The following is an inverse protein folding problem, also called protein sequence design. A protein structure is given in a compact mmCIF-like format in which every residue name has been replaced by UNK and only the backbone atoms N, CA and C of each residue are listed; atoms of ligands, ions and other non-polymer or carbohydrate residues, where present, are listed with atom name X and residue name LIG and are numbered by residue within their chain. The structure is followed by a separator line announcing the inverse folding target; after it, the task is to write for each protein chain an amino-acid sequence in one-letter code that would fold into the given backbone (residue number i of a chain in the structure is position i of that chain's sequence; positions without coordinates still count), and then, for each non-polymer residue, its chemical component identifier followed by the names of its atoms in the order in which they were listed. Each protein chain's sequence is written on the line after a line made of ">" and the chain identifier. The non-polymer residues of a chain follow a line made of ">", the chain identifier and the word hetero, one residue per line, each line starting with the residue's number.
data_IF_792031630920
#
_entry.id   IF_792031630920
#
_cell.length_a   1.000
_cell.length_b   1.000
_cell.length_c   1.000
_cell.angle_alpha   90.00
_cell.angle_beta   90.00
_cell.angle_gamma   90.00
#
_symmetry.space_group_name_H-M   'P 1'
#
loop_
_entity.id
_entity.type
_entity.pdbx_description
1 polymer ?
#
# COMPACT_ATOMS: atom_id res chain seq x y z
N UNK A 1 0.05 -22.14 6.87
CA UNK A 1 -0.75 -21.69 5.61
C UNK A 1 -0.10 -20.33 5.07
N UNK A 2 -0.40 -20.49 3.90
CA UNK A 2 0.81 -19.17 2.78
C UNK A 2 -0.23 -17.58 3.24
N UNK A 3 0.18 -16.83 3.72
CA UNK A 3 -0.31 -15.73 4.02
C UNK A 3 0.43 -14.23 2.62
N UNK A 4 -0.15 -13.86 1.97
CA UNK A 4 0.01 -12.60 1.01
C UNK A 4 -0.31 -11.69 1.32
N UNK A 5 0.12 -10.62 1.43
CA UNK A 5 0.20 -9.02 1.29
C UNK A 5 -0.13 -8.31 -0.03
N UNK A 6 -1.05 -7.79 -0.52
CA UNK A 6 -1.27 -7.18 -2.13
C UNK A 6 -1.55 -5.75 -1.57
N UNK A 7 -0.48 -4.98 -2.16
CA UNK A 7 -0.67 -3.51 -2.29
C UNK A 7 -1.30 -3.18 -3.39
N UNK A 8 -2.62 -2.94 -3.59
CA UNK A 8 -2.88 -1.82 -4.91
C UNK A 8 -2.90 -0.56 -4.76
N UNK A 9 -2.05 -0.06 -6.18
CA UNK A 9 -1.84 1.52 -6.75
C UNK A 9 -3.29 2.08 -7.14
N UNK A 10 -3.33 3.30 -7.13
CA UNK A 10 -4.58 3.31 -8.00
C UNK A 10 -4.25 3.61 -9.29
N UNK A 11 -2.99 3.68 -9.44
CA UNK A 11 -3.07 3.66 -11.45
C UNK A 11 -3.29 2.20 -11.82
N UNK A 12 -3.39 1.02 -10.71
CA UNK A 12 -3.30 -0.09 -11.31
C UNK A 12 -4.98 0.16 -11.13
N UNK A 13 -5.58 0.30 -10.38
CA UNK A 13 -7.23 0.49 -9.98
C UNK A 13 -8.38 1.20 -11.15
N UNK A 14 -7.43 2.09 -12.08
CA UNK A 14 -7.96 2.65 -13.07
C UNK A 14 -8.22 2.07 -14.49
N UNK A 15 -7.46 0.57 -15.01
CA UNK A 15 -7.14 -0.09 -15.59
C UNK A 15 -8.15 -1.30 -15.81
N UNK A 16 -8.85 -1.41 -15.53
CA UNK A 16 -10.21 -1.94 -15.06
C UNK A 16 -10.43 -2.59 -13.80
N UNK A 17 -11.19 -3.53 -13.56
CA UNK A 17 -11.77 -4.18 -12.44
C UNK A 17 -10.85 -5.04 -11.55
N UNK A 18 -10.12 -4.51 -10.47
CA UNK A 18 -9.27 -5.57 -9.83
C UNK A 18 -9.56 -6.91 -9.51
N UNK A 19 -8.55 -7.89 -10.33
CA UNK A 19 -8.62 -9.04 -9.99
C UNK A 19 -7.87 -10.07 -8.75
N UNK A 20 -8.29 -10.22 -7.77
CA UNK A 20 -7.12 -10.74 -6.79
C UNK A 20 -6.93 -12.07 -7.00
N UNK A 21 -7.47 -13.43 -7.91
CA UNK A 21 -7.19 -14.16 -8.29
C UNK A 21 -5.98 -14.40 -9.41
N UNK A 22 -5.45 -13.49 -9.89
CA UNK A 22 -4.56 -13.02 -10.52
C UNK A 22 -3.15 -13.06 -9.69
N UNK A 23 -3.18 -12.90 -8.75
CA UNK A 23 -2.22 -12.39 -7.48
C UNK A 23 -1.94 -13.68 -6.44
N UNK A 24 -2.97 -14.17 -6.22
CA UNK A 24 -2.69 -15.13 -5.19
C UNK A 24 -3.83 -16.40 -5.58
N UNK A 25 -3.24 -17.86 -4.57
CA UNK A 25 -4.25 -18.84 -4.99
C UNK A 25 -5.49 -18.91 -4.01
N UNK A 26 -6.22 -19.66 -4.17
CA UNK A 26 -7.95 -19.70 -3.43
C UNK A 26 -7.44 -20.19 -2.27
N UNK A 27 -6.35 -21.18 -1.47
CA UNK A 27 -5.92 -21.62 -0.58
C UNK A 27 -5.27 -20.57 0.06
N UNK A 28 -4.58 -19.35 -0.24
CA UNK A 28 -3.65 -18.22 0.69
C UNK A 28 -4.50 -17.32 1.08
N UNK A 29 -4.49 -17.04 2.41
CA UNK A 29 -4.53 -15.75 3.36
C UNK A 29 -4.16 -14.70 2.95
N UNK A 30 -5.08 -14.12 2.89
CA UNK A 30 -4.46 -12.06 1.78
C UNK A 30 -5.33 -11.66 2.34
N UNK A 31 -4.06 -9.97 2.86
CA UNK A 31 -4.77 -8.56 3.12
C UNK A 31 -4.03 -7.76 1.99
N UNK A 32 -5.48 -6.81 1.52
CA UNK A 32 -5.45 -6.11 0.85
C UNK A 32 -5.06 -4.88 1.12
N UNK A 33 -4.19 -3.77 0.99
CA UNK A 33 -3.81 -2.76 1.30
C UNK A 33 -4.09 -1.79 -0.16
N UNK A 34 -4.93 -0.62 -0.12
CA UNK A 34 -5.17 -0.25 -0.93
C UNK A 34 -4.57 1.27 -1.13
N UNK A 35 -4.49 2.41 -2.20
CA UNK A 35 -4.09 3.41 -2.41
C UNK A 35 -5.31 4.46 -2.76
N UNK A 36 -5.86 5.68 -2.83
CA UNK A 36 -6.44 6.18 -3.39
C UNK A 36 -5.97 7.68 -4.15
N UNK A 37 -4.64 7.64 -4.50
CA UNK A 37 -3.82 8.78 -4.56
C UNK A 37 -4.37 9.57 -5.72
N UNK A 38 -5.44 9.16 -7.06
CA UNK A 38 -5.82 9.68 -7.93
C UNK A 38 -7.02 10.36 -7.18
N UNK A 39 -7.90 9.80 -6.74
CA UNK A 39 -9.39 9.87 -6.35
C UNK A 39 -9.04 11.44 -5.19
N UNK A 40 -8.11 11.44 -4.18
CA UNK A 40 -7.57 12.25 -3.17
C UNK A 40 -7.32 13.72 -3.82
N UNK A 41 -6.38 13.25 -4.88
CA UNK A 41 -5.93 14.49 -5.58
C UNK A 41 -7.10 15.32 -6.69
N UNK A 42 -8.26 14.82 -7.32
CA UNK A 42 -8.99 15.33 -7.62
C UNK A 42 -10.50 16.02 -6.25
N UNK A 43 -9.85 15.27 -5.36
CA UNK A 43 -11.01 15.29 -4.12
C UNK A 43 -10.36 17.09 -3.73
N UNK A 44 -9.16 17.06 -3.77
CA UNK A 44 -8.74 18.31 -3.39
C UNK A 44 -8.48 19.61 -4.31
N UNK A 45 -8.40 19.02 -5.88
CA UNK A 45 -8.21 20.24 -6.61
C UNK A 45 -9.99 20.95 -6.59
N UNK A 46 -10.48 19.63 -6.42
CA UNK A 46 -12.24 20.34 -6.18
C UNK A 46 -12.46 21.58 -5.12
N UNK A 47 -11.68 20.72 -4.26
CA UNK A 47 -12.22 21.96 -2.76
C UNK A 47 -11.14 23.00 -2.83
N UNK A 48 -9.90 23.56 -3.81
CA UNK A 48 -9.02 24.37 -3.77
C UNK A 48 -7.63 24.19 -3.09
N UNK A 49 -7.86 23.17 -2.46
CA UNK A 49 -6.56 22.91 -1.69
C UNK A 49 -5.24 22.05 -2.58
N UNK A 50 -4.24 22.62 -2.39
CA UNK A 50 -2.95 22.31 -3.20
C UNK A 50 -2.63 20.72 -2.33
N UNK A 51 -2.08 20.13 -3.25
CA UNK A 51 -1.34 19.01 -3.41
C UNK A 51 0.02 18.79 -3.52
N UNK A 52 0.62 18.75 -2.05
CA UNK A 52 2.01 18.61 -2.14
C UNK A 52 2.77 17.50 -1.68
N UNK A 53 3.84 16.82 -2.11
CA UNK A 53 4.51 15.71 -1.75
C UNK A 53 5.87 16.16 -1.25
N UNK A 54 5.95 15.28 -0.21
CA UNK A 54 7.34 14.93 0.31
C UNK A 54 7.71 13.60 0.68
N UNK A 55 8.81 13.27 -0.25
CA UNK A 55 9.63 11.50 -0.25
C UNK A 55 8.20 10.84 -0.72
N UNK A 56 7.60 10.98 -1.54
CA UNK A 56 6.31 9.62 -1.73
C UNK A 56 4.92 10.15 -0.76
N UNK A 57 5.39 10.76 0.11
CA UNK A 57 4.17 11.26 1.48
C UNK A 57 3.46 12.20 1.33
N UNK A 58 2.10 12.49 1.01
CA UNK A 58 1.15 13.70 0.93
C UNK A 58 0.95 14.72 2.25
N UNK A 59 1.81 15.38 1.81
CA UNK A 59 1.71 16.63 3.21
C UNK A 59 -0.19 16.55 3.26
N UNK A 60 -0.58 16.47 4.34
CA UNK A 60 -2.12 16.58 4.70
C UNK A 60 -2.07 17.44 5.99
N UNK A 61 -2.97 18.29 5.53
CA UNK A 61 -3.48 19.44 6.40
C UNK A 61 -4.63 18.87 7.20
N UNK A 62 -5.07 19.63 8.49
CA UNK A 62 -6.80 19.72 8.93
C UNK A 62 -7.52 19.43 7.73
N UNK A 63 -7.44 20.83 7.24
CA UNK A 63 -8.58 20.67 6.05
C UNK A 63 -8.65 19.62 5.19
N UNK A 64 -7.37 19.02 4.60
CA UNK A 64 -7.59 18.24 3.93
C UNK A 64 -7.89 16.43 4.06
N UNK A 65 -7.88 16.45 5.41
CA UNK A 65 -7.64 14.93 6.07
C UNK A 65 -9.12 14.47 5.73
N UNK A 66 -10.10 15.33 5.97
CA UNK A 66 -11.71 14.58 5.27
C UNK A 66 -11.56 13.97 4.20
N UNK A 67 -11.08 15.14 3.19
CA UNK A 67 -11.24 14.56 1.92
C UNK A 67 -10.56 13.93 1.70
N UNK A 68 -9.31 13.58 2.13
CA UNK A 68 -8.23 12.06 2.38
C UNK A 68 -9.60 10.69 2.70
N UNK A 69 -9.86 11.15 3.91
CA UNK A 69 -10.58 9.89 4.75
C UNK A 69 -11.68 9.53 4.00
N UNK A 70 -12.43 10.49 3.37
CA UNK A 70 -13.87 10.10 2.44
C UNK A 70 -12.99 9.22 1.04
N UNK A 71 -12.10 10.21 0.82
CA UNK A 71 -11.68 9.20 -0.74
C UNK A 71 -10.92 7.55 -0.53
N UNK A 72 -10.66 7.49 0.34
CA UNK A 72 -10.12 6.36 1.19
C UNK A 72 -11.79 5.34 0.98
N UNK A 73 -12.52 5.69 2.00
CA UNK A 73 -13.72 5.08 1.87
C UNK A 73 -14.39 4.68 0.49
N UNK A 74 -14.63 5.46 -0.20
CA UNK A 74 -14.90 5.20 -1.89
C UNK A 74 -14.43 4.29 -1.99
N UNK A 75 -12.69 4.18 -2.00
CA UNK A 75 -12.11 3.26 -2.77
C UNK A 75 -11.81 1.75 -2.26
N UNK A 76 -12.20 1.77 -0.97
CA UNK A 76 -12.57 0.70 0.01
C UNK A 76 -13.82 0.04 -0.41
N UNK A 77 -14.82 0.51 -0.56
CA UNK A 77 -15.80 0.21 -1.07
C UNK A 77 -16.04 -0.84 -2.52
N UNK A 78 -15.57 0.38 -3.24
CA UNK A 78 -15.40 -0.34 -4.77
C UNK A 78 -14.45 -1.46 -4.63
N UNK A 79 -13.58 -1.41 -4.27
CA UNK A 79 -12.72 -2.42 -4.10
C UNK A 79 -12.84 -3.83 -3.15
N UNK A 80 -14.06 -3.48 -2.37
CA UNK A 80 -14.89 -4.84 -1.84
C UNK A 80 -15.77 -5.38 -2.49
N UNK A 81 -16.57 -4.34 -2.85
CA UNK A 81 -17.38 -4.93 -4.01
C UNK A 81 -16.88 -5.68 -5.23
N UNK A 82 -16.00 -5.73 -6.05
CA UNK A 82 -15.00 -6.36 -6.91
C UNK A 82 -14.22 -7.45 -6.43
N UNK A 83 -13.77 -7.62 -5.10
CA UNK A 83 -13.19 -8.70 -4.26
C UNK A 83 -14.38 -9.74 -4.53
N UNK A 84 -15.51 -9.34 -3.81
CA UNK A 84 -16.59 -9.94 -3.50
C UNK A 84 -16.88 -10.42 -1.83
N UNK A 85 -17.64 -11.28 -1.65
CA UNK A 85 -18.48 -11.73 -0.65
C UNK A 85 -17.38 -12.03 0.76
N UNK A 86 -16.27 -12.04 0.30
CA UNK A 86 -15.31 -12.29 1.33
C UNK A 86 -14.13 -11.52 1.56
N UNK A 87 -14.88 -9.60 0.79
CA UNK A 87 -14.00 -8.57 1.02
C UNK A 87 -14.55 -8.52 2.41
N UNK A 88 -13.90 -7.37 3.81
CA UNK A 88 -13.88 -7.02 4.75
C UNK A 88 -13.51 -5.77 4.64
N UNK A 89 -13.92 -4.46 4.24
CA UNK A 89 -13.37 -2.89 4.07
C UNK A 89 -13.29 -2.44 5.64
N UNK A 90 -11.94 -1.92 5.67
CA UNK A 90 -11.34 -1.52 7.42
C UNK A 90 -10.55 -0.32 6.54
N UNK A 91 -10.92 1.05 7.57
CA UNK A 91 -10.16 1.92 8.10
C UNK A 91 -9.34 1.59 9.00
N UNK A 92 -7.83 1.93 8.19
CA UNK A 92 -6.52 1.52 9.55
C UNK A 92 -6.59 2.05 10.74
N UNK A 93 -7.36 3.68 10.64
CA UNK A 93 -7.30 3.93 12.41
C UNK A 93 -8.23 3.50 13.22
N UNK A 94 -9.61 3.48 12.57
CA UNK A 94 -10.80 2.28 13.16
C UNK A 94 -9.86 1.11 13.55
N UNK A 95 -9.58 0.39 12.77
CA UNK A 95 -8.27 -1.06 12.77
C UNK A 95 -7.68 -1.04 13.98
N UNK A 96 -7.08 -0.11 14.21
CA UNK A 96 -5.98 0.67 15.22
C UNK A 96 -4.49 0.65 14.78
N UNK A 97 -4.36 0.53 13.61
CA UNK A 97 -2.96 0.46 12.85
C UNK A 97 -2.05 2.12 13.03
N UNK A 98 -1.06 1.49 13.63
CA UNK A 98 -0.32 2.24 14.75
C UNK A 98 0.54 2.67 13.35
N UNK A 99 0.91 4.32 14.10
CA UNK A 99 2.34 5.27 12.79
C UNK A 99 2.47 6.20 13.40
N UNK A 100 4.27 6.42 13.78
CA UNK A 100 4.66 7.60 14.27
C UNK A 100 4.77 8.82 13.27
N UNK A 101 4.13 9.93 14.06
CA UNK A 101 4.11 11.09 13.34
C UNK A 101 5.02 11.65 12.52
N UNK A 102 4.90 12.11 11.21
CA UNK A 102 6.30 12.61 10.45
C UNK A 102 6.21 14.41 10.81
N UNK A 103 7.41 15.12 11.05
CA UNK A 103 7.45 16.50 11.52
C UNK A 103 7.08 17.27 9.77
N UNK A 104 6.17 18.67 10.11
CA UNK A 104 6.19 19.08 9.15
C UNK A 104 5.40 18.86 7.99
N UNK A 105 5.07 17.72 7.56
CA UNK A 105 3.75 17.25 7.09
C UNK A 105 2.42 17.02 7.17
N UNK A 106 2.32 17.66 8.59
CA UNK A 106 0.77 17.81 8.88
C UNK A 106 0.38 16.30 9.49
N UNK A 107 -0.48 15.56 9.17
CA UNK A 107 -1.61 14.51 9.36
C UNK A 107 -0.79 13.53 8.52
N UNK A 108 0.58 13.05 8.08
CA UNK A 108 1.29 12.24 7.57
C UNK A 108 1.65 11.44 9.42
N UNK A 109 1.88 10.35 9.05
CA UNK A 109 2.62 9.03 10.08
C UNK A 109 3.06 8.03 9.18
N UNK A 110 4.23 7.34 9.51
CA UNK A 110 5.18 6.33 9.20
C UNK A 110 4.71 5.41 9.91
N UNK A 111 4.11 4.15 9.04
CA UNK A 111 3.40 2.74 9.86
C UNK A 111 4.58 2.41 10.76
N UNK A 112 3.88 1.46 12.38
CA UNK A 112 4.74 0.60 12.55
C UNK A 112 4.39 -0.86 12.16
N UNK A 113 5.01 -2.06 12.15
CA UNK A 113 5.17 -3.38 12.27
C UNK A 113 4.90 -3.70 13.01
N UNK A 114 3.36 -3.29 13.71
CA UNK A 114 2.46 -3.61 14.57
C UNK A 114 0.90 -3.99 13.99
N UNK A 115 0.38 -5.17 14.08
CA UNK A 115 -0.90 -5.76 13.46
C UNK A 115 -1.72 -5.87 14.33
N UNK A 116 -3.14 -4.90 14.14
CA UNK A 116 -3.82 -5.13 15.01
C UNK A 116 -4.66 -6.13 15.68
N UNK A 117 -5.03 -6.39 16.29
CA UNK A 117 -5.76 -7.45 17.01
C UNK A 117 -7.04 -8.16 15.86
N UNK A 118 -7.40 -7.17 15.72
CA UNK A 118 -9.05 -7.49 14.55
C UNK A 118 -8.48 -7.93 13.32
N UNK A 119 -7.39 -7.40 12.60
CA UNK A 119 -6.79 -7.71 11.60
C UNK A 119 -6.20 -9.66 11.61
N UNK A 120 -6.13 -10.37 12.49
CA UNK A 120 -5.88 -11.79 12.97
C UNK A 120 -7.34 -11.97 12.93
N UNK A 121 -8.36 -11.22 13.35
CA UNK A 121 -9.56 -12.30 13.77
C UNK A 121 -9.98 -12.26 12.00
N UNK A 122 -9.94 -11.30 11.53
CA UNK A 122 -10.26 -11.26 9.85
C UNK A 122 -9.65 -12.15 9.37
N UNK A 123 -8.32 -12.45 9.49
CA UNK A 123 -7.59 -13.82 8.69
C UNK A 123 -8.07 -14.91 9.28
N UNK A 124 -8.42 -15.31 10.59
CA UNK A 124 -9.05 -16.85 11.31
C UNK A 124 -10.29 -16.46 10.57
N UNK A 125 -10.84 -15.82 10.85
CA UNK A 125 -12.49 -15.82 9.67
C UNK A 125 -12.46 -16.29 8.32
N UNK A 126 -11.29 -16.29 7.26
CA UNK A 126 -11.37 -16.56 6.54
C UNK A 126 -11.89 -15.24 5.21
N UNK A 127 -11.71 -14.19 6.17
CA UNK A 127 -12.32 -12.66 5.23
C UNK A 127 -11.17 -12.27 4.77
N UNK A 128 -11.63 -11.78 3.35
CA UNK A 128 -9.93 -11.05 2.87
C UNK A 128 -10.27 -9.37 3.42
N UNK A 129 -9.34 -9.17 4.45
CA UNK A 129 -9.03 -7.39 4.66
C UNK A 129 -8.91 -6.37 3.83
N UNK A 130 -9.61 -5.53 3.19
CA UNK A 130 -8.78 -4.92 2.60
C UNK A 130 -9.01 -3.10 3.23
N UNK A 131 -7.77 -2.79 3.41
CA UNK A 131 -7.22 -1.67 4.43
C UNK A 131 -7.12 -0.50 3.79
N UNK A 132 -7.89 0.81 3.96
CA UNK A 132 -7.41 2.41 3.67
C UNK A 132 -6.38 2.33 4.69
N UNK A 133 -5.16 3.17 4.48
CA UNK A 133 -3.92 3.43 5.26
C UNK A 133 -4.13 4.88 5.83
N UNK A 134 -4.84 4.78 6.91
CA UNK A 134 -5.24 5.94 7.76
C UNK A 134 -4.26 5.16 9.37
N UNK A 135 -4.05 5.64 10.04
CA UNK A 135 -3.56 5.01 11.37
C UNK A 135 -4.01 5.97 11.98
N UNK A 136 -4.01 5.46 13.34
CA UNK A 136 -4.39 6.36 14.73
C UNK A 136 -3.69 7.78 14.55
N UNK A 137 -4.89 8.46 15.53
CA UNK A 137 -4.38 9.87 15.56
C UNK A 137 -4.86 11.36 14.77
N UNK A 138 -5.71 10.89 13.75
CA UNK A 138 -5.83 10.39 12.50
C UNK A 138 -4.83 10.51 11.60
N UNK A 139 -3.77 9.57 11.09
CA UNK A 139 -2.68 9.83 9.75
C UNK A 139 -2.64 9.50 9.04
N UNK A 140 -2.37 10.07 8.14
CA UNK A 140 -2.87 9.45 6.47
C UNK A 140 -1.22 8.99 6.41
N UNK A 141 -1.57 7.47 6.09
CA UNK A 141 -0.22 6.83 5.86
C UNK A 141 0.30 6.65 4.40
N UNK A 142 1.65 6.54 4.06
CA UNK A 142 1.65 5.92 2.64
C UNK A 142 1.23 4.60 2.25
N UNK A 143 0.52 4.49 1.10
CA UNK A 143 -0.08 3.11 1.51
C UNK A 143 0.76 1.60 0.94
N UNK A 144 2.42 2.31 0.18
CA UNK A 144 3.12 1.22 0.14
C UNK A 144 4.09 0.85 1.44
N UNK A 145 4.49 2.14 2.42
CA UNK A 145 4.93 1.97 3.80
C UNK A 145 3.36 0.90 4.61
N UNK A 146 2.60 1.53 4.58
CA UNK A 146 1.54 0.96 5.19
C UNK A 146 1.48 -1.23 5.15
N UNK A 147 1.92 -1.34 3.36
CA UNK A 147 1.53 -2.82 2.91
C UNK A 147 2.69 -3.45 3.54
N UNK A 148 3.95 -3.21 3.60
CA UNK A 148 5.15 -3.19 3.66
C UNK A 148 5.43 -3.34 5.57
N UNK A 149 4.50 -2.50 5.93
CA UNK A 149 4.78 -2.75 7.61
C UNK A 149 3.58 -3.63 8.31
N UNK A 150 2.58 -3.80 7.43
CA UNK A 150 1.42 -4.87 7.48
C UNK A 150 2.21 -6.48 7.41
N UNK A 151 3.00 -6.19 6.17
CA UNK A 151 3.48 -7.73 5.87
C UNK A 151 4.54 -8.02 6.36
N UNK A 152 5.50 -6.93 7.23
CA UNK A 152 6.25 -7.39 8.27
C UNK A 152 5.52 -7.94 9.49
N UNK A 153 4.94 -6.96 10.19
CA UNK A 153 4.59 -7.27 11.59
C UNK A 153 3.16 -8.64 11.30
N UNK A 154 2.39 -9.21 9.93
CA UNK A 154 2.07 -10.50 10.39
C UNK A 154 2.85 -11.43 9.91
N UNK A 155 4.29 -11.23 9.52
CA UNK A 155 5.25 -12.69 9.06
C UNK A 155 4.56 -13.00 7.60
N UNK A 156 4.07 -11.89 7.07
CA UNK A 156 3.41 -12.44 5.75
C UNK A 156 4.84 -13.42 4.40
N UNK A 157 4.12 -14.62 3.88
CA UNK A 157 5.25 -15.13 2.98
C UNK A 157 5.69 -14.35 1.66
N UNK A 158 4.72 -13.74 1.83
CA UNK A 158 4.42 -12.62 -0.10
C UNK A 158 4.66 -10.87 0.35
N UNK A 159 4.72 -9.47 0.10
CA UNK A 159 4.37 -8.98 -0.56
C UNK A 159 4.39 -8.04 -1.84
N UNK A 160 2.97 -8.02 -2.53
CA UNK A 160 3.25 -8.28 -3.82
C UNK A 160 2.71 -6.59 -3.92
N UNK A 161 3.38 -5.87 -4.77
CA UNK A 161 2.82 -4.63 -5.25
C UNK A 161 2.08 -4.82 -6.59
N UNK A 162 0.84 -4.29 -6.47
CA UNK A 162 0.45 -4.38 -8.03
C UNK A 162 0.87 -3.27 -8.69
N UNK A 163 1.21 -3.14 -9.84
CA UNK A 163 1.94 -2.29 -11.02
C UNK A 163 1.44 -1.99 -11.96
N UNK A 164 0.85 -1.03 -12.31
CA UNK A 164 0.57 -0.73 -14.20
C UNK A 164 1.45 -0.88 -14.85
N UNK A 165 2.82 -1.21 -14.55
CA UNK A 165 3.84 -1.86 -15.53
C UNK A 165 4.12 -3.23 -15.17
N UNK A 166 4.71 -4.40 -15.90
CA UNK A 166 5.29 -5.44 -15.67
C UNK A 166 5.91 -5.80 -14.74
N UNK A 167 7.28 -4.48 -14.23
CA UNK A 167 8.01 -4.89 -13.30
C UNK A 167 9.17 -3.53 -13.44
N UNK A 168 10.28 -3.57 -12.91
CA UNK A 168 11.17 -2.72 -12.78
C UNK A 168 11.57 -2.60 -13.69
N UNK A 169 11.70 -1.04 -14.95
CA UNK A 169 12.54 -1.09 -15.95
C UNK A 169 14.15 -0.64 -15.61
N UNK A 170 15.14 -1.24 -16.05
CA UNK A 170 16.54 -1.11 -16.09
C UNK A 170 16.63 -0.80 -17.23
N UNK A 171 17.39 0.46 -18.42
CA UNK A 171 17.96 -0.25 -19.44
C UNK A 171 17.19 0.10 -20.49
N UNK A 172 15.54 -0.14 -19.95
CA UNK A 172 14.58 -0.38 -21.31
C UNK A 172 13.98 -2.04 -20.96
N UNK A 173 14.45 -2.35 -20.42
CA UNK A 173 14.12 -3.92 -20.22
C UNK A 173 13.42 -4.32 -18.76
N UNK A 174 12.31 -5.60 -18.73
CA UNK A 174 12.08 -5.65 -16.91
C UNK A 174 13.27 -6.36 -16.33
N UNK A 175 13.56 -6.42 -15.31
CA UNK A 175 14.29 -7.04 -14.95
C UNK A 175 13.31 -7.91 -13.71
N UNK A 176 14.07 -9.20 -14.11
CA UNK A 176 12.96 -10.67 -12.77
C UNK A 176 13.89 -10.32 -11.54
N UNK A 177 15.01 -9.41 -11.02
CA UNK A 177 15.71 -9.24 -9.53
C UNK A 177 16.17 -7.98 -9.19
N UNK A 178 16.13 -7.32 -8.46
CA UNK A 178 16.92 -6.35 -7.94
C UNK A 178 17.48 -6.42 -6.35
N UNK A 179 18.73 -6.46 -5.96
CA UNK A 179 18.98 -5.86 -5.09
C UNK A 179 19.15 -4.77 -4.28
N UNK A 180 19.39 -4.95 -2.91
CA UNK A 180 19.36 -3.48 -2.08
C UNK A 180 20.67 -2.45 -2.97
N UNK A 181 21.71 -3.36 -3.54
CA UNK A 181 23.06 -2.36 -4.20
C UNK A 181 22.24 -1.62 -5.34
N UNK A 182 21.54 -2.69 -5.88
CA UNK A 182 21.00 -2.00 -7.49
C UNK A 182 19.75 -0.94 -7.32
N UNK A 183 19.15 -1.07 -6.09
CA UNK A 183 18.12 -0.15 -5.91
C UNK A 183 18.95 1.54 -5.51
N UNK A 184 19.85 1.05 -4.39
CA UNK A 184 21.04 2.53 -4.04
C UNK A 184 21.71 3.30 -5.28
N UNK A 185 22.25 2.07 -6.71
CA UNK A 185 22.51 3.02 -7.28
C UNK A 185 21.84 3.51 -8.50
N UNK A 186 21.00 2.67 -9.01
CA UNK A 186 19.45 3.54 -9.55
C UNK A 186 19.09 4.73 -8.55
N UNK A 187 18.81 5.13 -7.36
CA UNK A 187 18.75 5.98 -6.48
C UNK A 187 18.72 7.37 -7.72
N UNK A 188 17.99 8.44 -7.69
CA UNK A 188 17.96 9.51 -8.68
C UNK A 188 17.79 9.19 -10.13
N UNK A 189 17.94 7.89 -10.54
CA UNK A 189 17.64 7.47 -12.14
C UNK A 189 16.19 7.17 -12.07
N UNK A 190 15.76 6.72 -11.11
CA UNK A 190 14.91 6.04 -10.88
C UNK A 190 13.44 6.82 -10.52
N UNK A 191 12.35 7.51 -11.28
CA UNK A 191 10.92 8.57 -10.75
C UNK A 191 9.51 8.10 -10.45
N UNK A 192 9.18 8.98 -9.91
CA UNK A 192 7.86 8.83 -9.50
C UNK A 192 7.49 7.89 -8.68
N UNK A 193 6.21 7.03 -8.82
CA UNK A 193 5.67 6.28 -7.79
C UNK A 193 6.56 4.92 -7.60
N UNK A 194 7.66 4.84 -8.33
CA UNK A 194 8.18 3.53 -8.08
C UNK A 194 9.55 3.46 -7.13
N UNK A 195 10.14 4.48 -6.53
CA UNK A 195 10.97 4.91 -5.73
C UNK A 195 10.49 4.73 -4.28
N UNK A 196 9.24 5.20 -3.77
CA UNK A 196 8.76 4.87 -2.60
C UNK A 196 8.40 3.28 -2.49
N UNK A 197 7.94 2.57 -3.78
CA UNK A 197 7.07 1.36 -3.53
C UNK A 197 8.74 0.01 -3.55
N UNK A 198 10.13 1.08 -4.39
CA UNK A 198 10.81 -0.18 -4.21
C UNK A 198 11.35 -0.12 -2.60
N UNK A 199 11.52 1.07 -1.69
CA UNK A 199 11.55 1.16 -1.05
C UNK A 199 11.17 0.75 0.44
N UNK A 200 9.93 0.11 -0.11
CA UNK A 200 9.25 -0.44 0.75
C UNK A 200 8.81 -1.75 0.52
N UNK A 201 9.92 -2.45 -0.63
CA UNK A 201 9.64 -3.40 -1.27
C UNK A 201 11.10 -3.89 -0.45
N UNK A 202 11.73 -3.35 0.01
CA UNK A 202 13.39 -3.40 0.16
C UNK A 202 12.94 -3.98 1.61
N UNK A 203 12.47 -2.84 2.01
CA UNK A 203 12.13 -3.07 4.11
C UNK A 203 11.27 -4.12 4.00
N UNK A 204 10.46 -4.89 3.24
CA UNK A 204 9.91 -5.87 3.69
C UNK A 204 10.76 -6.99 3.22
N UNK A 205 11.60 -7.28 1.92
CA UNK A 205 12.58 -8.06 2.09
C UNK A 205 13.75 -8.13 3.00
N UNK A 206 14.06 -7.55 3.44
CA UNK A 206 14.79 -7.21 4.78
C UNK A 206 14.80 -8.40 5.72
N UNK A 207 12.88 -8.06 6.12
CA UNK A 207 12.62 -8.82 7.55
C UNK A 207 12.28 -10.14 7.14
N UNK A 208 12.86 -10.49 5.88
CA UNK A 208 12.35 -11.79 5.20
C UNK A 208 11.19 -11.99 4.64
N UNK A 209 10.28 -11.17 4.40
CA UNK A 209 9.49 -11.23 3.09
C UNK A 209 9.70 -11.20 1.92
N UNK A 210 9.00 -12.36 1.07
CA UNK A 210 9.30 -12.19 -0.47
C UNK A 210 8.78 -11.34 -0.83
N UNK A 211 9.34 -9.94 -1.52
CA UNK A 211 8.31 -8.77 -1.68
C UNK A 211 8.93 -8.63 -3.45
N UNK A 212 7.37 -8.81 -4.07
CA UNK A 212 7.53 -8.27 -5.79
C UNK A 212 6.66 -7.04 -5.44
N UNK A 213 7.41 -6.34 -7.16
CA UNK A 213 6.96 -4.95 -7.74
C UNK A 213 6.73 -5.53 -9.10
N UNK A 214 5.20 -5.86 -9.58
CA UNK A 214 5.02 -6.62 -11.04
C UNK A 214 5.68 -8.12 -10.94
N UNK A 215 6.06 -8.00 -11.74
CA UNK A 215 7.18 -9.83 -11.62
C UNK A 215 8.54 -9.26 -11.38
N UNK A 216 9.00 -8.47 -10.73
CA UNK A 216 10.47 -8.00 -10.50
C UNK A 216 10.02 -8.18 -9.06
N UNK A 217 11.34 -9.46 -8.69
CA UNK A 217 11.90 -9.61 -7.11
C UNK A 217 12.64 -8.95 -6.32
N UNK A 218 12.46 -8.00 -5.36
CA UNK A 218 13.23 -7.32 -4.45
C UNK A 218 14.13 -8.45 -3.41
N UNK A 219 15.28 -8.18 -3.28
CA UNK A 219 16.13 -9.00 -2.54
C UNK A 219 16.61 -8.23 -1.17
N UNK A 220 17.02 -8.27 -0.69
CA UNK A 220 18.10 -7.97 0.87
C UNK A 220 19.65 -7.81 0.85
#
# INVERSE_FOLDING_TARGET
>A
MKLTVVKCGGAALTRGPFRLERYVEPAEEVCVVHGAGGRITSALEAAGIASRFVDGRRVTTAEALPLVRESYRVENERLCEQIGPRALGLMGDELGLEADRVDGLGHVGLPRPVVPPGLWQALEARRVPVIAPLARGPLNVNADDAAAALSIGLGADRLIFVSDVEGVFVDGEVVDELSAREIEQLDGLLRGGIVPKLQAALAAAREGVRAEVGRTLVVA
#
